data_IF_180863186716
#
_entry.id   IF_180863186716
#
_cell.length_a   1.000
_cell.length_b   1.000
_cell.length_c   1.000
_cell.angle_alpha   90.00
_cell.angle_beta   90.00
_cell.angle_gamma   90.00
#
_symmetry.space_group_name_H-M   'P 1'
#
loop_
_entity.id
_entity.type
_entity.pdbx_description
1 polymer ?
#
# COMPACT_ATOMS: atom_id res chain seq x y z
N UNK A 1 5.08 11.08 -8.06
CA UNK A 1 5.23 10.47 -6.28
C UNK A 1 6.45 9.57 -6.03
N UNK A 2 6.61 9.53 -4.93
CA UNK A 2 7.88 8.95 -4.37
C UNK A 2 7.22 7.58 -3.49
N UNK A 3 8.53 6.91 -2.94
CA UNK A 3 7.67 5.88 -2.55
C UNK A 3 8.92 5.64 -1.73
N UNK A 4 8.68 4.38 -0.62
CA UNK A 4 9.94 4.50 0.18
C UNK A 4 10.07 2.82 0.74
N UNK A 5 10.67 2.22 0.49
CA UNK A 5 11.08 0.58 0.71
C UNK A 5 11.86 0.17 2.12
N UNK A 6 11.36 -0.41 2.76
CA UNK A 6 12.14 -1.18 3.60
C UNK A 6 11.86 -2.75 3.95
N UNK A 7 12.77 -3.26 4.08
CA UNK A 7 12.99 -5.00 4.56
C UNK A 7 12.39 -5.18 5.56
N UNK A 8 11.42 -5.62 6.04
CA UNK A 8 11.03 -6.66 7.43
C UNK A 8 11.23 -8.07 7.58
N UNK A 9 12.13 -7.80 8.77
CA UNK A 9 12.55 -9.66 9.09
C UNK A 9 12.30 -9.80 10.70
N UNK A 10 12.47 -11.11 10.92
CA UNK A 10 12.35 -11.58 12.04
C UNK A 10 13.71 -11.06 12.89
N UNK A 11 14.60 -11.57 12.24
CA UNK A 11 16.34 -10.45 12.56
C UNK A 11 16.11 -9.12 12.49
N UNK A 12 15.69 -8.54 11.80
CA UNK A 12 16.09 -6.44 11.69
C UNK A 12 15.05 -6.29 13.37
N UNK A 13 13.60 -6.96 13.31
CA UNK A 13 12.54 -6.35 14.34
C UNK A 13 12.14 -4.93 13.50
N UNK A 14 12.18 -4.70 12.82
CA UNK A 14 11.92 -3.30 12.37
C UNK A 14 10.31 -3.24 12.03
N UNK A 15 9.72 -1.81 12.59
CA UNK A 15 8.43 -1.89 12.43
C UNK A 15 8.15 -0.07 11.72
N UNK A 16 7.17 -0.48 11.22
CA UNK A 16 6.35 0.70 10.21
C UNK A 16 5.39 1.55 10.54
N UNK A 17 5.45 2.73 10.36
CA UNK A 17 4.43 3.48 11.14
C UNK A 17 3.94 3.85 9.14
N UNK A 18 2.64 3.69 8.79
CA UNK A 18 2.21 4.69 7.54
C UNK A 18 0.97 5.51 7.76
N UNK A 19 1.31 6.58 7.74
CA UNK A 19 1.03 8.01 8.21
C UNK A 19 -0.54 7.70 7.30
N UNK A 20 -1.42 8.99 7.86
CA UNK A 20 -2.93 8.64 7.03
C UNK A 20 -2.69 9.36 5.76
N UNK A 21 -3.21 8.66 4.81
CA UNK A 21 -3.14 9.41 3.41
C UNK A 21 -2.14 8.76 2.59
N UNK A 22 -1.40 8.17 3.49
CA UNK A 22 0.21 7.12 2.17
C UNK A 22 -0.33 5.85 1.93
N UNK A 23 -0.04 5.37 1.06
CA UNK A 23 -0.73 4.20 0.27
C UNK A 23 0.29 3.20 0.71
N UNK A 24 -0.14 1.89 1.39
CA UNK A 24 1.18 1.04 1.38
C UNK A 24 0.47 -0.51 0.69
N UNK A 25 1.86 -1.17 0.67
CA UNK A 25 1.87 -2.15 -0.14
C UNK A 25 3.38 -3.04 0.40
N UNK A 26 2.78 -4.21 0.34
CA UNK A 26 3.81 -5.26 0.18
C UNK A 26 4.69 -6.26 -0.23
N UNK A 27 5.39 -7.23 -0.23
CA UNK A 27 5.83 -8.53 -0.94
C UNK A 27 6.46 -9.25 -0.14
N UNK A 28 6.07 -10.51 0.07
CA UNK A 28 6.47 -11.33 0.84
C UNK A 28 7.91 -12.11 0.15
N UNK A 29 9.27 -12.04 0.65
CA UNK A 29 10.08 -12.38 0.05
C UNK A 29 10.84 -13.78 0.30
N UNK A 30 9.48 -14.32 1.28
CA UNK A 30 10.35 -16.05 1.82
C UNK A 30 8.29 -16.67 2.11
N UNK A 31 8.65 -18.00 1.87
CA UNK A 31 7.36 -18.67 2.11
C UNK A 31 6.86 -18.09 3.89
N UNK A 32 5.98 -18.80 4.43
CA UNK A 32 5.46 -18.74 5.85
C UNK A 32 5.77 -17.30 6.78
N UNK A 33 5.80 -16.19 5.83
CA UNK A 33 5.65 -15.11 6.13
C UNK A 33 4.27 -14.93 6.84
N UNK A 34 4.94 -13.83 8.14
CA UNK A 34 3.47 -13.15 8.91
C UNK A 34 3.56 -12.19 9.02
N UNK A 35 2.79 -11.28 8.89
CA UNK A 35 2.33 -10.05 9.15
C UNK A 35 1.68 -9.40 10.14
N UNK A 36 2.09 -7.98 11.05
CA UNK A 36 1.27 -7.80 12.41
C UNK A 36 0.86 -6.67 12.02
N UNK A 37 -0.55 -6.48 11.76
CA UNK A 37 -0.80 -4.81 11.73
C UNK A 37 -1.35 -4.18 13.21
N UNK A 38 -1.39 -3.07 13.47
CA UNK A 38 -2.07 -2.43 14.32
C UNK A 38 -2.78 -1.20 13.85
N UNK A 39 -3.98 -1.24 13.59
CA UNK A 39 -4.75 -0.01 12.98
C UNK A 39 -5.31 0.74 13.92
N UNK A 40 -4.93 2.03 14.04
CA UNK A 40 -5.90 3.22 14.56
C UNK A 40 -7.40 3.28 14.81
N UNK A 41 -7.65 2.73 13.71
CA UNK A 41 -9.49 2.93 13.23
C UNK A 41 -9.84 2.02 12.92
N UNK A 42 -11.21 1.38 12.96
CA UNK A 42 -11.66 0.35 12.76
C UNK A 42 -12.03 0.11 11.34
N UNK A 43 -11.76 -1.27 10.48
CA UNK A 43 -12.14 -1.56 9.33
C UNK A 43 -13.19 -1.31 9.28
N UNK A 44 -13.72 -0.68 7.98
CA UNK A 44 -14.63 0.33 7.04
C UNK A 44 -15.00 0.21 6.09
N UNK A 45 -16.02 -1.29 5.56
CA UNK A 45 -15.91 -1.42 4.33
C UNK A 45 -16.19 -0.06 3.22
N UNK A 46 -15.43 -0.25 2.30
CA UNK A 46 -16.01 1.44 1.20
C UNK A 46 -14.77 2.16 1.49
N UNK A 47 -14.63 2.59 2.99
CA UNK A 47 -13.47 3.58 3.11
C UNK A 47 -12.09 3.14 3.03
N UNK A 48 -12.15 2.12 2.03
CA UNK A 48 -11.22 1.76 1.28
C UNK A 48 -10.57 1.87 0.24
N UNK A 49 -9.36 2.51 -0.86
CA UNK A 49 -9.38 2.42 -2.12
C UNK A 49 -7.18 2.01 -2.35
N UNK A 50 -7.34 1.42 -3.78
CA UNK A 50 -5.81 1.12 -3.52
C UNK A 50 -5.55 1.81 -5.38
N UNK A 51 -3.86 1.58 -5.30
CA UNK A 51 -2.92 1.98 -6.46
C UNK A 51 -2.69 0.49 -7.12
N UNK A 52 -2.32 0.27 -8.77
CA UNK A 52 -1.90 -0.80 -9.03
C UNK A 52 -0.71 -0.86 -8.58
N UNK A 53 -0.16 -2.23 -8.30
CA UNK A 53 1.55 -2.03 -7.28
C UNK A 53 2.54 -2.02 -8.75
N UNK A 54 2.10 -2.43 -10.00
CA UNK A 54 3.05 -2.19 -11.05
C UNK A 54 2.76 -1.21 -12.02
N UNK A 55 1.93 0.01 -11.56
CA UNK A 55 2.22 1.20 -12.24
C UNK A 55 3.37 1.68 -12.00
N UNK A 56 3.90 2.32 -13.40
CA UNK A 56 5.15 2.41 -14.22
C UNK A 56 5.61 4.47 -13.14
N UNK A 57 4.19 4.89 -13.05
CA UNK A 57 3.89 6.16 -12.52
C UNK A 57 4.33 6.12 -11.07
N UNK A 58 4.29 5.01 -10.23
CA UNK A 58 4.85 4.89 -8.68
C UNK A 58 6.30 4.52 -8.81
N UNK A 59 6.75 4.04 -10.00
CA UNK A 59 8.02 3.40 -10.41
C UNK A 59 8.55 2.69 -9.69
N UNK A 60 7.95 1.66 -8.43
CA UNK A 60 8.28 0.62 -6.95
C UNK A 60 8.96 -0.56 -7.85
N UNK A 61 10.48 -0.21 -7.25
CA UNK A 61 11.15 -1.76 -7.25
C UNK A 61 10.80 -2.70 -6.61
N UNK A 62 10.23 -3.94 -6.92
CA UNK A 62 9.92 -4.51 -6.76
C UNK A 62 11.10 -5.67 -6.92
N UNK A 63 11.80 -6.48 -5.50
CA UNK A 63 12.71 -7.17 -5.26
C UNK A 63 12.81 -8.63 -6.08
N UNK A 64 11.12 -9.24 -6.41
CA UNK A 64 10.86 -10.58 -6.82
C UNK A 64 9.55 -10.47 -7.86
N UNK A 65 9.47 -11.02 -8.90
CA UNK A 65 8.27 -11.31 -9.90
C UNK A 65 7.02 -11.68 -8.84
N UNK A 66 6.19 -10.52 -8.88
CA UNK A 66 5.10 -10.56 -8.31
C UNK A 66 4.21 -11.66 -8.96
N UNK A 67 3.83 -12.94 -7.79
CA UNK A 67 2.89 -13.59 -7.73
C UNK A 67 1.74 -13.50 -6.54
N UNK A 68 0.49 -14.29 -7.13
CA UNK A 68 -0.22 -14.68 -5.94
C UNK A 68 -1.01 -13.47 -5.41
N UNK A 69 -1.51 -12.92 -6.62
CA UNK A 69 -1.93 -11.15 -6.74
C UNK A 69 -3.47 -11.58 -6.87
N UNK A 70 -4.00 -10.25 -6.05
CA UNK A 70 -5.29 -10.77 -5.66
C UNK A 70 -6.27 -10.08 -7.29
N UNK A 71 -7.55 -9.84 -7.17
CA UNK A 71 -7.99 -9.76 -8.78
C UNK A 71 -8.51 -8.36 -8.68
N UNK A 72 -8.85 -7.63 -7.06
CA UNK A 72 -8.71 -6.49 -6.93
C UNK A 72 -7.49 -5.83 -7.19
N UNK A 73 -6.82 -6.25 -6.68
CA UNK A 73 -4.82 -5.31 -6.59
C UNK A 73 -4.43 -5.47 -8.55
N UNK A 74 -4.10 -6.37 -9.29
CA UNK A 74 -4.90 -6.41 -10.72
C UNK A 74 -5.50 -5.47 -11.18
N UNK A 75 -6.90 -5.03 -10.62
CA UNK A 75 -8.36 -4.18 -11.59
C UNK A 75 -8.33 -2.87 -11.07
N UNK A 76 -6.93 -2.48 -10.30
CA UNK A 76 -7.06 -0.87 -10.14
C UNK A 76 -6.45 -0.47 -11.23
N UNK A 77 -7.03 0.83 -11.98
CA UNK A 77 -6.63 1.59 -13.18
C UNK A 77 -5.15 2.18 -12.94
N UNK A 78 -4.62 2.17 -13.99
CA UNK A 78 -3.22 2.95 -13.77
C UNK A 78 -3.36 4.54 -13.44
N UNK A 79 -2.69 5.04 -12.89
CA UNK A 79 -2.75 6.49 -12.44
C UNK A 79 -2.61 7.08 -14.05
N UNK A 80 -3.38 8.33 -13.91
CA UNK A 80 -2.84 9.17 -14.73
C UNK A 80 -2.66 10.58 -14.34
N UNK A 81 -2.16 11.31 -15.36
CA UNK A 81 -1.28 12.06 -14.47
C UNK A 81 -1.89 13.32 -14.09
N UNK A 82 -3.13 13.16 -13.85
CA UNK A 82 -4.11 14.25 -12.70
C UNK A 82 -4.54 13.21 -12.21
N UNK A 83 -3.98 12.77 -11.97
CA UNK A 83 -4.03 11.98 -10.41
C UNK A 83 -3.72 12.79 -8.84
N UNK A 84 -4.57 13.50 -8.04
CA UNK A 84 -4.11 13.97 -7.33
C UNK A 84 -4.08 13.02 -5.88
N UNK A 85 -4.55 11.68 -5.69
CA UNK A 85 -4.89 10.99 -4.76
C UNK A 85 -6.24 10.54 -4.51
N UNK A 86 -6.35 9.65 -3.22
CA UNK A 86 -7.66 9.51 -3.43
C UNK A 86 -8.63 10.74 -2.39
N UNK A 87 -9.44 10.97 -3.03
CA UNK A 87 -10.38 11.94 -2.41
C UNK A 87 -11.73 11.49 -1.72
N UNK A 88 -11.29 11.61 -0.44
CA UNK A 88 -12.38 10.74 0.53
C UNK A 88 -12.98 12.02 0.41
N UNK A 89 -14.73 12.02 -0.02
CA UNK A 89 -15.73 12.24 0.14
C UNK A 89 -16.46 13.63 1.12
N UNK A 90 -15.82 13.45 2.60
CA UNK A 90 -15.86 14.01 3.73
C UNK A 90 -14.54 14.17 4.43
N UNK A 91 -13.45 14.16 4.37
CA UNK A 91 -12.21 14.51 4.73
C UNK A 91 -12.36 16.03 5.05
N UNK A 92 -12.88 16.27 5.92
CA UNK A 92 -12.95 17.28 6.68
C UNK A 92 -11.54 18.27 7.13
N UNK A 93 -10.82 18.71 6.34
CA UNK A 93 -9.57 19.30 7.19
C UNK A 93 -9.33 20.27 8.56
N UNK A 94 -10.12 19.68 9.32
CA UNK A 94 -10.16 20.14 10.39
C UNK A 94 -10.00 19.21 11.46
N UNK A 95 -9.36 18.56 11.88
CA UNK A 95 -8.87 17.45 12.60
C UNK A 95 -7.11 17.79 12.50
#
# INVERSE_FOLDING_TARGET
>A
MCWLGVELSAENRHALLIPQGCAHGFQTLADDSEILYFHSEYYTPGAEDGLRYDDPRLGIEWPLPAINLSNRDVAHPLITPEYAGVVFPNSNPSR
#
